data_IF_618930695173
#
_entry.id   IF_618930695173
#
_cell.length_a   1.000
_cell.length_b   1.000
_cell.length_c   1.000
_cell.angle_alpha   90.00
_cell.angle_beta   90.00
_cell.angle_gamma   90.00
#
_symmetry.space_group_name_H-M   'P 1'
#
loop_
_entity.id
_entity.type
_entity.pdbx_description
1 polymer ?
#
# COMPACT_ATOMS: atom_id res chain seq x y z
N UNK A 1 12.21 2.14 0.41
CA UNK A 1 12.25 1.72 -0.87
C UNK A 1 11.16 2.27 -1.90
N UNK A 2 9.98 2.05 -2.27
CA UNK A 2 8.96 2.41 -2.70
C UNK A 2 8.75 3.90 -2.64
N UNK A 3 9.15 4.75 -2.22
CA UNK A 3 9.11 6.08 -2.27
C UNK A 3 9.88 6.89 -2.87
N UNK A 4 11.06 6.15 -2.98
CA UNK A 4 11.88 6.40 -4.09
C UNK A 4 11.91 5.59 -5.52
N UNK A 5 10.91 5.03 -5.77
CA UNK A 5 10.51 4.35 -6.95
C UNK A 5 11.45 3.18 -7.53
N UNK A 6 11.99 2.87 -6.01
CA UNK A 6 13.36 1.11 -6.41
C UNK A 6 12.66 -0.06 -5.93
N UNK A 7 12.58 -0.64 -6.97
CA UNK A 7 12.21 -2.37 -6.79
C UNK A 7 13.26 -3.26 -6.94
N UNK A 8 13.36 -4.63 -6.82
CA UNK A 8 14.49 -5.38 -6.71
C UNK A 8 14.02 -6.67 -7.40
N UNK A 9 14.25 -7.29 -8.26
CA UNK A 9 13.83 -8.48 -8.90
C UNK A 9 15.04 -9.68 -9.16
N UNK A 10 14.68 -10.58 -8.31
CA UNK A 10 15.52 -12.02 -7.96
C UNK A 10 15.05 -12.98 -9.30
N UNK A 11 15.93 -13.74 -9.97
CA UNK A 11 15.05 -14.56 -10.72
C UNK A 11 16.46 -15.47 -11.35
N UNK A 12 16.56 -16.01 -12.42
CA UNK A 12 17.59 -17.37 -12.87
C UNK A 12 18.40 -16.32 -13.51
N UNK A 13 19.72 -16.70 -13.96
CA UNK A 13 20.42 -15.82 -14.91
C UNK A 13 19.72 -15.76 -16.49
N UNK A 14 18.88 -16.54 -16.78
CA UNK A 14 18.56 -16.66 -17.86
C UNK A 14 17.47 -15.13 -18.00
N UNK A 15 16.70 -15.18 -17.26
CA UNK A 15 15.47 -14.66 -16.74
C UNK A 15 15.88 -12.97 -16.60
N UNK A 16 16.74 -13.02 -15.67
CA UNK A 16 18.31 -11.50 -15.94
C UNK A 16 18.61 -10.89 -16.97
N UNK A 17 19.27 -12.61 -17.45
CA UNK A 17 19.67 -12.01 -19.27
C UNK A 17 18.49 -10.94 -20.32
N UNK A 18 17.53 -11.52 -20.06
CA UNK A 18 16.07 -10.91 -21.05
C UNK A 18 15.79 -9.47 -20.42
N UNK A 19 15.66 -9.74 -18.91
CA UNK A 19 15.29 -8.30 -18.50
C UNK A 19 16.27 -7.50 -18.50
N UNK A 20 17.87 -7.37 -18.78
CA UNK A 20 18.71 -6.62 -18.98
C UNK A 20 18.57 -6.71 -20.65
N UNK A 21 18.20 -7.05 -21.19
CA UNK A 21 17.74 -6.31 -23.27
C UNK A 21 16.75 -5.52 -22.98
N UNK A 22 15.50 -5.18 -22.04
CA UNK A 22 14.37 -4.34 -22.31
C UNK A 22 15.08 -2.76 -20.95
N UNK A 23 15.71 -3.49 -20.24
CA UNK A 23 16.33 -2.70 -19.09
C UNK A 23 16.42 -1.20 -19.93
N UNK A 24 15.71 -0.11 -19.45
CA UNK A 24 16.93 1.30 -20.14
C UNK A 24 17.83 1.31 -19.60
N UNK A 25 19.18 2.43 -20.15
CA UNK A 25 20.40 2.32 -19.69
C UNK A 25 20.05 3.54 -18.24
N UNK A 26 20.18 3.60 -17.67
CA UNK A 26 20.49 4.97 -16.25
C UNK A 26 19.14 4.53 -15.69
N UNK A 27 18.70 3.67 -15.48
CA UNK A 27 17.38 3.65 -15.44
C UNK A 27 17.26 4.14 -13.67
N UNK A 28 18.15 3.85 -12.88
CA UNK A 28 18.35 4.16 -11.60
C UNK A 28 19.48 5.48 -11.42
N UNK A 29 18.89 6.51 -10.57
CA UNK A 29 19.73 7.64 -10.59
C UNK A 29 20.95 7.31 -9.66
N UNK A 30 21.77 8.00 -9.36
CA UNK A 30 22.83 8.42 -8.09
C UNK A 30 21.93 8.89 -6.95
N UNK A 31 21.59 9.64 -6.91
CA UNK A 31 20.83 9.92 -5.46
C UNK A 31 19.72 9.06 -4.98
N UNK A 32 19.14 7.82 -6.13
CA UNK A 32 18.27 7.07 -5.73
C UNK A 32 19.27 5.93 -4.96
N UNK A 33 19.94 5.65 -5.48
CA UNK A 33 21.03 4.36 -5.02
C UNK A 33 21.61 4.91 -4.25
N UNK A 34 22.17 5.84 -3.68
CA UNK A 34 22.29 6.41 -2.10
C UNK A 34 21.80 6.73 -0.69
N UNK A 35 20.29 6.79 -1.50
CA UNK A 35 19.26 6.54 -0.33
C UNK A 35 18.63 5.66 -0.28
N UNK A 36 18.90 4.42 -1.37
CA UNK A 36 18.83 2.95 -1.39
C UNK A 36 19.34 2.32 0.20
N UNK A 37 20.98 2.70 -0.32
CA UNK A 37 21.66 1.97 0.68
C UNK A 37 22.02 2.08 1.62
N UNK A 38 21.62 3.46 2.29
CA UNK A 38 21.27 4.27 3.61
C UNK A 38 19.64 3.52 4.09
N UNK A 39 18.51 3.49 3.09
CA UNK A 39 17.62 2.16 4.17
C UNK A 39 18.08 0.99 4.39
N UNK A 40 18.29 0.18 3.66
CA UNK A 40 19.36 -0.65 3.45
C UNK A 40 20.00 -0.86 5.13
N UNK A 41 21.08 -0.15 5.01
CA UNK A 41 21.43 0.01 6.48
C UNK A 41 20.57 -0.05 7.51
N UNK A 42 19.57 0.76 7.93
CA UNK A 42 18.28 0.50 8.76
C UNK A 42 17.28 -0.60 9.12
N UNK A 43 17.57 -1.95 8.79
CA UNK A 43 17.14 -2.68 8.67
C UNK A 43 16.07 -3.11 10.02
N UNK A 44 16.20 -2.76 11.08
CA UNK A 44 16.27 -2.54 12.47
C UNK A 44 14.50 -1.85 12.68
N UNK A 45 14.91 -0.39 12.27
CA UNK A 45 13.71 0.48 11.82
C UNK A 45 12.90 0.07 11.43
N UNK A 46 13.42 -0.52 10.26
CA UNK A 46 12.30 -0.82 9.09
C UNK A 46 11.38 -2.05 9.87
N UNK A 47 11.64 -2.48 10.00
CA UNK A 47 10.70 -3.53 11.18
C UNK A 47 10.27 -3.33 12.39
N UNK A 48 10.48 -2.33 12.68
CA UNK A 48 10.16 -1.65 14.18
C UNK A 48 8.90 -1.08 13.17
N UNK A 49 8.70 -0.54 12.22
CA UNK A 49 7.69 0.31 11.73
C UNK A 49 6.90 -0.96 11.10
N UNK A 50 7.39 -1.66 10.45
CA UNK A 50 6.34 -2.45 10.03
C UNK A 50 5.59 -3.35 11.42
N UNK A 51 6.25 -3.66 12.34
CA UNK A 51 5.36 -4.55 13.24
C UNK A 51 4.44 -3.06 14.03
N UNK A 52 4.66 -1.85 13.88
CA UNK A 52 3.24 -1.12 14.31
C UNK A 52 2.40 -1.06 13.52
N UNK A 53 2.51 -0.62 11.70
CA UNK A 53 1.79 -0.47 10.58
C UNK A 53 0.88 -2.12 11.11
N UNK A 54 1.11 -3.35 11.14
CA UNK A 54 0.70 -4.48 11.16
C UNK A 54 -0.29 -4.00 12.67
N UNK A 55 0.26 -3.69 14.02
CA UNK A 55 -0.48 -3.86 15.12
C UNK A 55 -1.84 -2.81 14.57
N UNK A 56 -1.84 -1.13 14.37
CA UNK A 56 -2.18 -0.33 13.86
C UNK A 56 -3.47 -0.72 13.14
N UNK A 57 -2.78 -1.79 12.45
CA UNK A 57 -3.87 -2.52 11.23
C UNK A 57 -5.13 -2.97 11.81
N UNK A 58 -4.75 -3.71 12.34
CA UNK A 58 -5.31 -4.88 13.33
C UNK A 58 -6.57 -4.36 13.92
N UNK A 59 -6.14 -3.37 14.76
CA UNK A 59 -7.00 -2.30 15.88
C UNK A 59 -7.91 -1.41 14.52
N UNK A 60 -7.34 -0.96 13.60
CA UNK A 60 -8.28 -0.24 12.35
C UNK A 60 -9.41 -1.36 12.14
N UNK A 61 -8.95 -2.40 11.57
CA UNK A 61 -9.81 -3.30 11.21
C UNK A 61 -11.11 -3.97 12.15
N UNK A 62 -10.61 -3.54 13.31
CA UNK A 62 -11.59 -3.99 14.91
C UNK A 62 -12.52 -2.67 14.66
N UNK A 63 -12.25 -1.47 15.03
CA UNK A 63 -12.96 -0.73 15.09
C UNK A 63 -13.97 -0.37 13.37
N UNK A 64 -13.52 -0.60 12.14
CA UNK A 64 -14.31 -0.81 11.11
C UNK A 64 -15.30 -1.53 11.24
N UNK A 65 -15.21 -2.81 11.49
CA UNK A 65 -16.05 -3.82 11.90
C UNK A 65 -17.43 -3.48 12.67
N UNK A 66 -17.04 -2.75 13.77
CA UNK A 66 -18.06 -2.09 14.73
C UNK A 66 -19.14 -0.92 14.16
N UNK A 67 -18.24 -0.81 12.90
CA UNK A 67 -19.54 0.72 12.64
C UNK A 67 -20.72 0.13 11.65
N UNK A 68 -21.85 0.52 11.78
CA UNK A 68 -23.12 -0.25 10.77
C UNK A 68 -23.41 0.00 9.47
N UNK A 69 -22.07 0.96 8.85
CA UNK A 69 -21.77 1.37 7.80
C UNK A 69 -21.13 0.12 6.79
N UNK A 70 -20.72 -0.55 7.55
CA UNK A 70 -19.78 -1.53 7.12
C UNK A 70 -19.98 -2.48 6.97
N UNK A 71 -20.10 -2.99 5.67
CA UNK A 71 -20.76 -4.63 6.00
C UNK A 71 -19.71 -5.52 5.65
N UNK A 72 -18.27 -5.37 5.22
CA UNK A 72 -17.15 -6.38 4.97
C UNK A 72 -15.75 -5.41 5.33
N UNK A 73 -14.93 -5.71 6.37
CA UNK A 73 -13.51 -5.82 5.98
C UNK A 73 -12.74 -7.03 5.41
N UNK A 74 -11.74 -6.53 4.61
CA UNK A 74 -11.49 -7.88 4.05
C UNK A 74 -10.20 -8.15 4.40
N UNK A 75 -9.72 -9.47 4.30
CA UNK A 75 -8.31 -9.39 4.79
C UNK A 75 -7.33 -8.83 4.36
N UNK A 76 -6.07 -8.82 4.69
CA UNK A 76 -5.08 -7.79 4.26
C UNK A 76 -3.81 -8.03 4.53
N UNK A 77 -2.56 -8.25 4.26
CA UNK A 77 -1.30 -8.35 4.35
C UNK A 77 -0.77 -7.19 3.75
N UNK A 78 -0.98 -6.26 3.75
CA UNK A 78 -0.78 -4.97 3.23
C UNK A 78 -0.89 -3.66 4.61
N UNK A 79 -0.71 -2.13 3.52
CA UNK A 79 -0.77 -1.41 4.72
C UNK A 79 -1.85 -0.51 4.87
N UNK A 80 -2.70 -1.12 4.46
CA UNK A 80 -4.12 -0.88 4.27
C UNK A 80 -5.04 -1.86 3.95
N UNK A 81 -6.39 -1.14 4.03
CA UNK A 81 -7.62 -2.11 4.53
C UNK A 81 -8.66 -2.00 3.44
N UNK A 82 -8.98 -3.25 2.53
CA UNK A 82 -10.35 -2.58 1.89
C UNK A 82 -11.44 -3.45 2.19
N UNK A 83 -12.43 -2.31 2.53
CA UNK A 83 -13.88 -2.09 3.39
C UNK A 83 -15.40 -2.05 2.19
N UNK A 84 -16.11 -2.39 2.24
CA UNK A 84 -17.12 -2.22 1.92
C UNK A 84 -18.20 -2.08 2.73
N UNK A 85 -18.38 -0.79 2.27
CA UNK A 85 -19.91 -0.28 3.08
C UNK A 85 -20.94 0.14 2.30
N UNK A 86 -22.23 0.63 2.92
CA UNK A 86 -23.19 0.97 2.48
C UNK A 86 -23.49 1.38 1.31
N UNK A 87 -22.37 2.74 1.83
CA UNK A 87 -22.06 4.12 0.73
C UNK A 87 -21.01 3.98 0.81
N UNK A 88 -20.25 4.17 -0.50
CA UNK A 88 -19.35 4.69 -0.38
C UNK A 88 -18.69 6.01 -0.77
N UNK A 89 -19.62 6.34 -2.05
CA UNK A 89 -19.45 7.85 -2.55
C UNK A 89 -19.50 8.72 -1.50
N UNK A 90 -20.36 8.64 -0.39
CA UNK A 90 -21.34 9.66 0.25
C UNK A 90 -20.04 9.29 1.32
N UNK A 91 -19.73 8.35 1.83
CA UNK A 91 -18.95 8.29 2.84
C UNK A 91 -17.50 8.98 3.02
N UNK A 92 -17.15 8.54 1.16
CA UNK A 92 -15.60 9.20 0.82
C UNK A 92 -15.77 10.70 1.14
N UNK A 93 -17.20 11.33 0.39
CA UNK A 93 -17.20 13.11 0.24
C UNK A 93 -17.19 13.21 1.73
N UNK A 94 -17.82 12.65 3.03
CA UNK A 94 -18.01 13.35 4.56
C UNK A 94 -16.67 13.19 4.77
N UNK A 95 -15.91 11.83 4.26
CA UNK A 95 -14.55 12.26 5.26
C UNK A 95 -13.12 13.55 4.58
N UNK A 96 -13.48 13.44 3.04
CA UNK A 96 -13.40 14.44 2.07
C UNK A 96 -13.73 15.76 3.14
N UNK A 97 -14.48 16.49 3.26
CA UNK A 97 -15.29 17.58 4.41
C UNK A 97 -14.36 17.73 5.31
N UNK A 98 -14.25 16.74 5.87
CA UNK A 98 -13.49 16.70 7.08
C UNK A 98 -11.96 16.28 6.79
N UNK A 99 -11.36 16.80 5.81
CA UNK A 99 -9.83 16.14 5.69
C UNK A 99 -9.39 15.06 5.91
N UNK A 100 -9.75 14.48 5.93
CA UNK A 100 -9.52 12.74 5.79
C UNK A 100 -9.58 12.02 4.54
N UNK A 101 -8.58 11.75 3.84
CA UNK A 101 -8.17 11.45 2.57
C UNK A 101 -8.29 9.44 2.34
N UNK A 102 -9.42 9.29 1.76
CA UNK A 102 -9.00 7.58 1.75
C UNK A 102 -9.12 7.43 -0.23
N UNK A 103 -9.47 6.54 -0.59
CA UNK A 103 -9.31 5.80 -1.84
C UNK A 103 -10.70 5.19 -2.03
N UNK A 104 -12.00 5.86 -2.71
CA UNK A 104 -13.08 5.44 -3.69
C UNK A 104 -12.17 4.02 -4.47
N UNK A 105 -12.91 2.71 -4.32
CA UNK A 105 -12.97 1.69 -5.42
C UNK A 105 -13.82 1.19 -5.98
N UNK A 106 -15.14 2.15 -5.87
CA UNK A 106 -15.89 1.46 -6.33
C UNK A 106 -15.81 1.14 -7.60
N UNK A 107 -15.12 1.60 -8.73
CA UNK A 107 -15.32 1.55 -9.86
C UNK A 107 -14.05 0.25 -10.41
N UNK A 108 -13.59 -0.34 -9.69
CA UNK A 108 -12.74 -1.58 -9.61
C UNK A 108 -13.85 -2.81 -9.63
N UNK A 109 -13.25 -3.34 -10.72
CA UNK A 109 -14.08 -5.08 -10.70
C UNK A 109 -13.92 -5.67 -9.72
N UNK A 110 -15.18 -6.33 -9.07
CA UNK A 110 -15.50 -6.94 -7.88
C UNK A 110 -15.18 -5.54 -6.24
N UNK A 111 -14.95 -4.62 -6.60
CA UNK A 111 -14.54 -3.74 -5.58
C UNK A 111 -16.03 -2.49 -5.65
N UNK A 112 -17.20 -3.00 -5.36
CA UNK A 112 -18.51 -1.95 -5.47
C UNK A 112 -18.86 -1.73 -4.13
N UNK A 113 -18.75 -0.69 -3.77
CA UNK A 113 -19.07 0.41 -2.50
C UNK A 113 -17.60 0.08 -1.86
N UNK A 114 -16.83 -0.33 -2.32
CA UNK A 114 -15.39 -0.61 -1.52
C UNK A 114 -14.39 0.83 -1.28
N UNK A 115 -14.14 1.09 -0.39
CA UNK A 115 -13.08 2.57 0.08
C UNK A 115 -11.86 1.58 0.71
N UNK A 116 -10.46 1.99 0.22
CA UNK A 116 -9.74 1.25 0.55
C UNK A 116 -8.77 2.83 1.47
N UNK A 117 -8.59 2.22 2.95
CA UNK A 117 -8.52 2.95 3.80
C UNK A 117 -6.66 2.77 4.40
N UNK A 118 -5.69 3.44 4.88
CA UNK A 118 -4.50 3.58 4.88
C UNK A 118 -4.45 4.03 6.51
#
# INVERSE_FOLDING_TARGET
LAGIRLGLGFASAEIIKVLNKIKPPYNISILSQQVALEALGKEKQKNDWVREIIAEREKLAGHLKALPQVLEVFPSDANFLLTRVTDAKGIYQKLVDKGVIVRDRSNVLLCQNCLRIT
#
